data_IF_499567084323
#
_entry.id   IF_499567084323
#
_cell.length_a   1.000
_cell.length_b   1.000
_cell.length_c   1.000
_cell.angle_alpha   90.00
_cell.angle_beta   90.00
_cell.angle_gamma   90.00
#
_symmetry.space_group_name_H-M   'P 1'
#
loop_
_entity.id
_entity.type
_entity.pdbx_description
1 polymer ?
#
# COMPACT_ATOMS: atom_id res chain seq x y z
N UNK A 1 55.19 21.44 45.54
CA UNK A 1 55.14 20.80 44.53
C UNK A 1 54.70 19.35 44.05
N UNK A 2 53.19 19.43 44.11
CA UNK A 2 51.92 18.24 43.98
C UNK A 2 51.94 18.17 42.91
N UNK A 3 52.40 16.16 42.53
CA UNK A 3 52.51 15.73 40.97
C UNK A 3 51.32 15.88 40.14
N UNK A 4 51.15 16.53 39.46
CA UNK A 4 49.62 16.39 37.99
C UNK A 4 50.17 15.23 37.61
N UNK A 5 50.20 14.30 37.62
CA UNK A 5 50.42 13.16 36.37
C UNK A 5 49.48 11.99 36.18
N UNK A 6 48.10 12.27 36.41
CA UNK A 6 46.82 11.49 36.01
C UNK A 6 46.18 12.24 35.14
N UNK A 7 46.06 13.20 34.29
CA UNK A 7 45.25 13.95 33.32
C UNK A 7 45.81 13.22 31.92
N UNK A 8 46.86 12.30 31.33
CA UNK A 8 47.15 11.94 30.13
C UNK A 8 46.51 10.75 30.09
N UNK A 9 46.08 9.87 30.63
CA UNK A 9 45.66 8.59 31.14
C UNK A 9 44.34 8.88 30.10
N UNK A 10 43.79 9.87 30.78
CA UNK A 10 41.64 9.71 30.32
C UNK A 10 41.90 10.29 29.02
N UNK A 11 42.61 11.24 28.61
CA UNK A 11 42.72 11.76 27.17
C UNK A 11 43.07 10.98 25.92
N UNK A 12 44.42 9.95 26.64
CA UNK A 12 44.06 8.66 25.65
C UNK A 12 43.21 8.12 25.29
N UNK A 13 42.47 7.40 26.59
CA UNK A 13 41.46 7.00 26.17
C UNK A 13 40.49 7.17 25.74
N UNK A 14 40.31 7.96 25.77
CA UNK A 14 38.95 8.86 25.25
C UNK A 14 39.99 9.14 23.49
N UNK A 15 40.54 9.47 23.01
CA UNK A 15 40.97 9.42 21.75
C UNK A 15 41.20 8.18 20.95
N UNK A 16 41.26 6.66 21.84
CA UNK A 16 41.15 5.36 21.10
C UNK A 16 39.80 5.42 20.87
N UNK A 17 38.84 5.39 21.90
CA UNK A 17 37.20 5.28 21.77
C UNK A 17 37.00 6.13 20.54
N UNK A 18 37.19 7.42 19.96
CA UNK A 18 36.40 7.77 18.99
C UNK A 18 37.28 7.77 17.50
N UNK A 19 38.73 7.06 17.96
CA UNK A 19 39.15 6.57 16.78
C UNK A 19 38.29 4.85 16.39
N UNK A 20 38.35 4.32 17.14
CA UNK A 20 37.14 3.11 17.27
C UNK A 20 36.09 3.59 16.42
N UNK A 21 35.51 4.33 16.84
CA UNK A 21 34.07 4.63 16.52
C UNK A 21 33.85 4.82 15.43
N UNK A 22 34.74 5.51 14.54
CA UNK A 22 35.09 6.21 13.77
C UNK A 22 35.20 4.89 12.39
N UNK A 23 36.31 4.10 12.81
CA UNK A 23 36.39 2.81 12.20
C UNK A 23 35.51 2.01 12.06
N UNK A 24 34.92 1.83 13.51
CA UNK A 24 33.32 0.83 13.02
C UNK A 24 32.18 1.36 11.71
N UNK A 25 31.82 3.33 12.07
CA UNK A 25 31.32 3.62 11.09
C UNK A 25 31.71 3.32 9.68
N UNK A 26 33.15 3.28 9.62
CA UNK A 26 33.51 3.18 8.42
C UNK A 26 33.34 1.55 7.79
N UNK A 27 33.82 0.86 8.57
CA UNK A 27 33.34 -0.72 8.20
C UNK A 27 31.81 -0.89 8.17
N UNK A 28 30.76 0.09 8.90
CA UNK A 28 29.48 -0.54 8.37
C UNK A 28 28.74 0.11 7.20
N UNK A 29 29.36 0.99 6.97
CA UNK A 29 28.92 1.99 5.54
C UNK A 29 29.35 0.36 4.62
N UNK A 30 30.70 -0.38 4.32
CA UNK A 30 31.55 -1.34 3.80
C UNK A 30 30.59 -2.25 3.85
N UNK A 31 30.30 -2.86 4.65
CA UNK A 31 29.74 -4.37 5.15
C UNK A 31 28.23 -4.23 5.01
N UNK A 32 27.78 -3.23 5.01
CA UNK A 32 25.68 -3.21 5.22
C UNK A 32 25.57 -2.36 3.36
N UNK A 33 26.33 -1.89 2.89
CA UNK A 33 25.54 -1.34 1.81
C UNK A 33 24.53 -0.33 2.08
N UNK A 34 24.19 0.31 3.38
CA UNK A 34 23.10 1.25 3.21
C UNK A 34 23.65 2.67 3.61
N UNK A 35 23.89 3.66 2.60
CA UNK A 35 24.27 4.96 2.97
C UNK A 35 23.83 5.20 4.21
N UNK A 36 22.61 5.53 4.29
CA UNK A 36 22.11 6.20 5.28
C UNK A 36 22.13 5.52 6.86
N UNK A 37 22.47 4.22 7.16
CA UNK A 37 23.34 3.77 8.60
C UNK A 37 24.69 4.16 8.65
N UNK A 38 25.60 4.00 7.63
CA UNK A 38 27.03 4.74 7.71
C UNK A 38 27.02 6.50 7.85
N UNK A 39 25.56 6.78 7.50
CA UNK A 39 25.86 8.68 7.45
C UNK A 39 25.14 8.95 9.08
N UNK A 40 24.71 7.97 9.66
CA UNK A 40 23.89 8.24 11.11
C UNK A 40 25.38 8.12 12.12
N UNK A 41 26.17 6.73 11.80
CA UNK A 41 27.50 6.46 12.52
C UNK A 41 28.28 7.84 12.73
N UNK A 42 28.53 8.08 11.36
CA UNK A 42 29.98 9.07 11.48
C UNK A 42 28.73 10.76 11.47
N UNK A 43 27.35 10.84 12.00
CA UNK A 43 26.45 12.16 12.62
C UNK A 43 26.92 12.17 13.75
N UNK A 44 26.69 10.91 14.19
CA UNK A 44 26.65 10.33 15.54
C UNK A 44 28.11 10.95 16.03
N UNK A 45 29.44 10.13 15.42
CA UNK A 45 30.64 10.14 16.24
C UNK A 45 31.00 11.97 16.22
N UNK A 46 30.23 12.76 14.89
CA UNK A 46 31.05 14.14 14.75
C UNK A 46 29.84 14.65 16.33
N UNK A 47 28.74 14.54 16.56
CA UNK A 47 28.68 15.14 17.72
C UNK A 47 28.45 14.89 18.92
N UNK A 48 29.25 13.46 18.77
CA UNK A 48 30.23 13.10 19.93
C UNK A 48 31.43 13.88 20.40
N UNK A 49 32.52 14.10 18.91
CA UNK A 49 33.52 14.77 19.56
C UNK A 49 32.88 16.22 19.37
N UNK A 50 31.96 16.69 18.79
CA UNK A 50 31.49 17.95 19.16
C UNK A 50 31.80 18.52 20.79
N UNK A 51 30.67 17.72 21.54
CA UNK A 51 29.91 17.11 22.90
C UNK A 51 31.34 17.16 23.50
N UNK A 52 32.41 16.25 23.48
CA UNK A 52 33.74 16.32 24.41
C UNK A 52 34.18 17.26 23.75
N UNK A 53 34.48 18.37 22.82
CA UNK A 53 35.21 19.20 22.54
C UNK A 53 34.44 20.26 23.51
N UNK A 54 33.11 20.70 23.26
CA UNK A 54 32.54 21.73 24.23
C UNK A 54 33.12 21.44 25.72
N UNK A 55 32.62 19.82 26.61
CA UNK A 55 32.78 19.76 27.69
C UNK A 55 33.87 20.57 28.31
N UNK A 56 35.38 19.76 27.30
CA UNK A 56 36.59 20.11 27.71
C UNK A 56 36.54 21.61 27.68
N UNK A 57 35.94 22.65 26.67
CA UNK A 57 36.78 23.85 27.33
C UNK A 57 35.25 24.58 27.97
N UNK A 58 34.32 24.23 28.22
CA UNK A 58 33.25 24.81 29.06
C UNK A 58 33.47 24.08 30.48
N UNK A 59 33.80 23.27 31.03
CA UNK A 59 34.17 23.03 32.05
C UNK A 59 34.93 23.41 33.33
N UNK A 60 35.43 24.82 33.00
CA UNK A 60 36.28 25.56 33.30
C UNK A 60 35.17 26.76 34.35
N UNK A 61 33.72 26.98 33.35
CA UNK A 61 33.11 27.96 33.98
C UNK A 61 31.79 27.65 34.67
N UNK A 62 31.18 27.91 35.49
CA UNK A 62 30.09 27.76 36.56
C UNK A 62 29.05 27.50 35.85
N UNK A 63 28.46 28.18 34.74
CA UNK A 63 27.32 27.84 33.99
C UNK A 63 27.46 26.91 32.48
N UNK A 64 28.81 26.26 32.49
CA UNK A 64 29.25 25.55 31.29
C UNK A 64 28.95 24.33 31.88
N UNK A 65 29.32 23.66 32.56
CA UNK A 65 28.31 21.93 33.47
C UNK A 65 27.00 22.08 32.27
N UNK A 66 25.85 23.16 32.77
CA UNK A 66 24.45 23.08 32.11
C UNK A 66 24.21 23.08 30.89
N UNK A 67 25.11 24.07 30.35
CA UNK A 67 24.92 24.07 28.70
C UNK A 67 25.29 23.13 28.40
N UNK A 68 26.56 22.04 28.78
CA UNK A 68 26.50 20.89 28.09
C UNK A 68 25.72 19.70 28.62
N UNK A 69 25.13 19.99 29.68
CA UNK A 69 24.05 18.62 29.59
C UNK A 69 22.55 18.85 29.03
N UNK A 70 22.15 20.48 28.71
CA UNK A 70 21.28 20.34 27.58
C UNK A 70 21.67 20.10 26.25
N UNK A 71 23.00 20.38 25.90
CA UNK A 71 22.83 20.40 24.37
C UNK A 71 23.64 18.18 24.28
N UNK A 72 24.04 17.85 25.35
CA UNK A 72 23.89 16.60 25.41
C UNK A 72 22.75 15.94 24.88
N UNK A 73 21.55 16.09 26.22
CA UNK A 73 20.12 15.92 26.10
C UNK A 73 19.71 16.25 24.94
N UNK A 74 19.41 17.09 24.37
CA UNK A 74 19.36 18.19 22.85
C UNK A 74 19.51 16.96 21.69
N UNK A 75 21.05 16.52 21.41
CA UNK A 75 22.01 15.61 20.83
C UNK A 75 21.01 13.98 20.67
N UNK A 76 21.15 13.52 22.10
CA UNK A 76 20.38 12.16 22.41
C UNK A 76 18.96 12.34 21.75
N UNK A 77 18.19 13.26 22.12
CA UNK A 77 16.80 12.93 22.10
C UNK A 77 16.50 13.23 20.23
N UNK A 78 17.37 14.16 19.50
CA UNK A 78 17.28 13.91 18.20
C UNK A 78 18.09 12.37 17.21
N UNK A 79 18.78 12.00 18.20
CA UNK A 79 19.36 10.20 17.86
C UNK A 79 17.91 9.93 17.93
N UNK A 80 17.36 9.64 19.27
CA UNK A 80 16.74 8.99 19.33
C UNK A 80 15.45 8.99 18.44
N UNK A 81 14.93 10.02 18.19
CA UNK A 81 14.02 10.34 16.84
C UNK A 81 14.66 10.06 15.78
N UNK A 82 15.25 9.98 15.27
CA UNK A 82 16.00 9.44 13.92
C UNK A 82 16.15 7.51 14.02
N UNK A 83 16.43 6.86 15.32
CA UNK A 83 16.58 5.74 15.61
C UNK A 83 15.18 5.01 15.54
N UNK A 84 13.87 6.06 16.11
CA UNK A 84 12.46 5.10 15.78
C UNK A 84 12.01 5.69 14.79
N UNK A 85 12.30 6.37 14.16
CA UNK A 85 11.80 6.88 12.67
C UNK A 85 12.46 5.61 11.58
N UNK A 86 13.25 5.08 11.77
CA UNK A 86 14.29 4.25 10.76
C UNK A 86 13.88 2.57 11.20
N UNK A 87 13.55 2.53 12.61
CA UNK A 87 13.26 1.26 12.93
C UNK A 87 11.30 1.10 12.47
N UNK A 88 10.70 1.96 12.65
CA UNK A 88 9.35 1.90 12.16
C UNK A 88 9.24 1.96 10.62
N UNK A 89 10.24 2.49 10.03
CA UNK A 89 10.10 2.20 8.44
C UNK A 89 10.56 0.47 8.35
N UNK A 90 11.55 0.06 8.96
CA UNK A 90 12.35 -1.25 8.54
C UNK A 90 11.31 -2.36 9.16
N UNK A 91 10.24 -1.79 10.11
CA UNK A 91 9.30 -2.77 10.78
C UNK A 91 7.74 -3.27 9.38
N UNK A 92 7.87 -2.01 8.93
CA UNK A 92 6.71 -1.64 7.82
C UNK A 92 7.21 -2.68 6.75
N UNK A 93 8.30 -2.78 6.60
CA UNK A 93 8.83 -3.48 5.53
C UNK A 93 9.15 -4.86 5.96
N UNK A 94 9.87 -5.18 7.31
CA UNK A 94 9.96 -6.62 7.32
C UNK A 94 8.60 -7.36 8.01
N UNK A 95 7.83 -6.66 7.99
CA UNK A 95 6.33 -6.91 8.05
C UNK A 95 5.80 -8.18 6.91
N UNK A 96 6.56 -7.94 6.19
CA UNK A 96 6.27 -8.42 4.53
C UNK A 96 6.78 -10.38 4.81
N UNK A 97 6.61 -11.15 6.09
CA UNK A 97 7.35 -12.05 5.79
C UNK A 97 6.41 -13.25 5.02
N UNK A 98 6.96 -13.89 4.12
CA UNK A 98 6.17 -14.71 3.12
C UNK A 98 5.82 -15.95 3.72
N UNK A 99 4.50 -16.28 3.91
CA UNK A 99 4.01 -17.67 3.86
C UNK A 99 5.12 -18.83 3.13
N UNK A 100 5.74 -19.44 3.36
CA UNK A 100 6.07 -20.78 2.47
C UNK A 100 5.04 -21.19 2.31
N UNK A 101 4.12 -21.27 0.90
CA UNK A 101 3.52 -22.13 0.10
C UNK A 101 4.41 -23.12 -0.07
N UNK A 102 3.42 -24.57 0.71
CA UNK A 102 4.16 -25.66 0.13
C UNK A 102 3.29 -26.15 -1.58
N UNK A 103 3.57 -26.09 -2.63
CA UNK A 103 2.70 -26.70 -3.53
C UNK A 103 3.67 -27.58 -4.45
N UNK A 104 3.28 -28.67 -4.65
CA UNK A 104 4.37 -29.42 -5.91
C UNK A 104 3.57 -29.29 -6.88
N UNK A 105 4.18 -29.18 -7.91
CA UNK A 105 4.24 -28.65 -9.37
C UNK A 105 4.45 -29.66 -10.04
N UNK A 106 3.36 -30.05 -10.25
CA UNK A 106 3.02 -31.44 -11.26
C UNK A 106 3.45 -30.99 -13.10
N UNK A 107 3.44 -32.26 -13.55
CA UNK A 107 4.31 -32.34 -14.81
C UNK A 107 3.29 -31.27 -15.95
N UNK A 108 4.47 -30.25 -16.77
CA UNK A 108 4.18 -29.47 -17.58
C UNK A 108 3.12 -30.17 -19.10
N UNK A 109 2.40 -29.97 -19.05
CA UNK A 109 1.78 -30.05 -20.85
C UNK A 109 2.27 -29.08 -22.08
N UNK A 110 2.53 -29.72 -22.90
CA UNK A 110 3.57 -29.16 -23.93
C UNK A 110 2.05 -28.51 -24.83
N UNK A 111 3.04 -27.03 -25.17
CA UNK A 111 2.85 -26.09 -26.30
C UNK A 111 1.20 -25.98 -27.07
N UNK A 112 0.91 -24.72 -26.58
CA UNK A 112 -0.26 -24.01 -26.84
C UNK A 112 -0.13 -23.09 -28.50
N UNK A 113 -1.48 -22.95 -28.85
CA UNK A 113 -1.79 -22.50 -29.96
C UNK A 113 -1.07 -21.14 -30.20
N UNK A 114 -1.29 -20.45 -30.94
CA UNK A 114 -0.93 -18.88 -31.30
C UNK A 114 -1.85 -18.07 -30.19
N UNK A 115 -1.47 -17.14 -29.32
CA UNK A 115 -2.58 -16.64 -28.71
C UNK A 115 -3.36 -15.37 -29.42
N UNK A 116 -4.55 -15.13 -29.46
CA UNK A 116 -5.04 -14.19 -30.14
C UNK A 116 -4.86 -13.11 -28.65
N UNK A 117 -5.07 -11.88 -29.70
CA UNK A 117 -4.83 -10.55 -28.61
C UNK A 117 -6.23 -10.23 -27.34
N UNK A 118 -6.23 -9.95 -26.39
CA UNK A 118 -7.02 -9.87 -25.83
C UNK A 118 -8.26 -8.98 -26.11
N UNK A 119 -9.45 -9.27 -25.70
CA UNK A 119 -10.49 -9.08 -26.36
C UNK A 119 -10.93 -7.37 -25.81
N UNK A 120 -10.96 -6.65 -26.89
CA UNK A 120 -11.41 -5.24 -26.73
C UNK A 120 -12.50 -4.98 -25.68
N UNK A 121 -13.11 -5.56 -26.09
CA UNK A 121 -14.84 -5.66 -25.00
C UNK A 121 -14.58 -6.30 -23.52
N UNK A 122 -13.12 -6.53 -22.69
CA UNK A 122 -13.21 -6.98 -21.77
C UNK A 122 -13.11 -5.50 -20.72
N UNK A 123 -12.66 -4.16 -21.37
CA UNK A 123 -13.20 -2.87 -20.50
C UNK A 123 -14.17 -2.57 -20.15
N UNK A 124 -15.27 -3.26 -21.78
CA UNK A 124 -16.61 -2.50 -21.61
C UNK A 124 -17.12 -3.74 -20.86
N UNK A 125 -17.13 -4.57 -20.77
CA UNK A 125 -17.67 -5.94 -19.58
C UNK A 125 -17.27 -5.15 -18.19
N UNK A 126 -16.11 -4.72 -17.72
CA UNK A 126 -16.14 -3.93 -16.18
C UNK A 126 -16.64 -3.37 -16.25
N UNK A 127 -17.79 -2.29 -16.87
CA UNK A 127 -18.55 -1.28 -16.64
C UNK A 127 -19.34 -1.32 -15.96
N UNK A 128 -20.27 -2.66 -15.97
CA UNK A 128 -21.53 -2.91 -14.90
C UNK A 128 -21.88 -4.52 -14.79
N UNK A 129 -21.19 -4.50 -13.39
CA UNK A 129 -22.58 -5.05 -12.08
C UNK A 129 -21.27 -5.41 -10.85
N UNK A 130 -20.94 -4.48 -10.01
CA UNK A 130 -20.29 -5.04 -8.61
C UNK A 130 -21.39 -5.95 -8.64
N UNK A 131 -22.26 -6.76 -8.42
CA UNK A 131 -23.10 -7.77 -8.62
C UNK A 131 -22.42 -9.19 -9.24
N UNK A 132 -21.81 -8.69 -10.36
CA UNK A 132 -21.06 -10.41 -11.06
C UNK A 132 -19.50 -10.06 -10.44
N UNK A 133 -19.17 -9.37 -9.91
CA UNK A 133 -17.84 -9.08 -8.52
C UNK A 133 -18.12 -10.38 -7.70
N UNK A 134 -19.51 -10.58 -7.02
CA UNK A 134 -19.84 -11.88 -6.06
C UNK A 134 -19.74 -13.38 -6.70
N UNK A 135 -19.84 -13.09 -8.18
CA UNK A 135 -19.94 -14.18 -8.34
C UNK A 135 -18.88 -15.05 -9.78
N UNK A 136 -17.84 -14.25 -10.29
CA UNK A 136 -16.98 -13.74 -11.01
C UNK A 136 -15.89 -14.53 -10.47
N UNK A 137 -14.83 -15.33 -11.14
CA UNK A 137 -13.11 -15.12 -10.52
C UNK A 137 -12.50 -13.84 -10.67
N UNK A 138 -11.99 -13.11 -9.73
CA UNK A 138 -11.45 -12.03 -9.52
C UNK A 138 -9.52 -12.29 -9.04
N UNK A 139 -8.55 -11.18 -10.02
CA UNK A 139 -7.31 -11.39 -9.96
C UNK A 139 -6.63 -10.18 -9.71
N UNK A 140 -5.56 -10.26 -8.98
CA UNK A 140 -4.89 -8.85 -9.24
C UNK A 140 -3.78 -8.70 -8.20
N UNK A 141 -2.79 -7.64 -8.19
CA UNK A 141 -1.94 -7.75 -7.16
C UNK A 141 -2.31 -6.55 -5.93
N UNK A 142 -1.36 -6.89 -4.30
CA UNK A 142 -1.78 -6.31 -3.46
C UNK A 142 -0.14 -5.04 -4.05
N UNK A 143 -0.96 -4.05 -3.33
CA UNK A 143 -0.18 -3.11 -3.66
C UNK A 143 0.25 -2.64 -5.36
N UNK A 144 0.35 -3.53 -6.22
CA UNK A 144 -0.03 -3.18 -7.57
C UNK A 144 1.35 -2.58 -8.23
N UNK A 145 2.71 -2.70 -7.44
CA UNK A 145 3.51 -2.10 -8.10
C UNK A 145 4.94 -2.69 -7.44
N UNK A 146 6.15 -2.46 -8.34
CA UNK A 146 7.40 -3.51 -8.24
C UNK A 146 8.33 -2.55 -8.24
N UNK A 147 9.23 -2.31 -7.44
CA UNK A 147 10.44 -1.57 -7.48
C UNK A 147 11.79 -2.35 -7.92
N UNK A 148 12.39 -1.70 -8.49
CA UNK A 148 13.56 -1.88 -9.02
C UNK A 148 14.85 -1.04 -9.19
N UNK A 149 15.68 -1.16 -8.59
CA UNK A 149 16.68 -0.06 -9.36
C UNK A 149 17.85 -0.88 -9.56
N UNK A 150 19.73 -0.27 -9.91
CA UNK A 150 20.98 -0.98 -9.41
C UNK A 150 21.26 -1.17 -8.54
N UNK A 151 20.53 -0.27 -7.69
CA UNK A 151 21.03 -0.96 -5.89
C UNK A 151 20.04 -1.73 -5.36
N UNK A 152 19.08 -2.44 -6.08
CA UNK A 152 17.99 -2.78 -5.83
C UNK A 152 17.42 -3.59 -7.04
N UNK A 153 18.12 -4.95 -7.78
CA UNK A 153 18.32 -5.18 -8.78
C UNK A 153 16.85 -6.61 -8.75
N UNK A 154 16.23 -6.75 -7.27
CA UNK A 154 15.13 -7.81 -7.35
C UNK A 154 14.09 -6.89 -7.01
N UNK A 155 12.92 -6.87 -7.33
CA UNK A 155 11.33 -6.73 -6.72
C UNK A 155 10.57 -7.80 -6.76
N UNK A 156 9.41 -7.72 -6.38
CA UNK A 156 8.77 -8.77 -6.05
C UNK A 156 6.95 -8.17 -5.84
N UNK A 157 5.97 -8.72 -6.53
CA UNK A 157 4.95 -8.70 -6.10
C UNK A 157 3.76 -9.74 -5.92
N UNK A 158 3.03 -9.94 -5.10
CA UNK A 158 2.23 -11.23 -5.59
C UNK A 158 0.26 -10.70 -5.95
N UNK A 159 0.23 -11.64 -6.93
CA UNK A 159 -1.01 -11.85 -7.34
C UNK A 159 -1.78 -12.94 -6.35
N UNK A 160 -2.76 -12.24 -6.67
CA UNK A 160 -3.98 -13.43 -6.27
C UNK A 160 -5.35 -13.16 -6.97
N UNK A 161 -5.46 -14.68 -7.15
CA UNK A 161 -6.37 -15.31 -7.50
C UNK A 161 -7.04 -15.89 -6.78
N UNK A 162 -8.68 -15.05 -6.95
CA UNK A 162 -9.76 -15.30 -6.07
C UNK A 162 -10.84 -15.95 -7.33
N UNK A 163 -10.76 -17.79 -7.27
CA UNK A 163 -11.42 -18.11 -7.79
C UNK A 163 -13.11 -18.25 -7.39
N UNK A 164 -14.22 -18.16 -8.04
CA UNK A 164 -15.65 -18.11 -7.81
C UNK A 164 -16.90 -19.14 -8.72
N UNK A 165 -17.59 -20.00 -7.99
CA UNK A 165 -18.51 -20.77 -8.94
C UNK A 165 -18.02 -21.69 -10.50
N UNK A 166 -16.39 -22.18 -10.08
CA UNK A 166 -15.67 -22.44 -10.70
C UNK A 166 -15.89 -23.68 -10.98
N UNK A 167 -16.08 -24.32 -12.11
CA UNK A 167 -15.86 -26.20 -11.99
C UNK A 167 -14.86 -25.94 -11.80
N UNK A 168 -13.70 -27.42 -11.24
CA UNK A 168 -12.26 -27.55 -11.07
C UNK A 168 -11.80 -27.84 -12.72
N UNK A 169 -10.55 -27.00 -12.51
CA UNK A 169 -9.63 -26.94 -13.85
C UNK A 169 -8.62 -26.61 -14.03
N UNK A 170 -7.55 -26.65 -14.67
CA UNK A 170 -6.34 -25.49 -14.46
C UNK A 170 -6.03 -24.50 -15.32
N UNK A 171 -5.64 -23.44 -14.01
CA UNK A 171 -5.51 -21.78 -14.97
C UNK A 171 -4.04 -21.65 -15.07
N UNK A 172 -3.88 -21.50 -16.47
CA UNK A 172 -2.34 -21.12 -16.20
C UNK A 172 -2.12 -19.36 -16.07
N UNK A 173 -1.27 -18.60 -15.94
CA UNK A 173 -1.30 -17.52 -15.77
C UNK A 173 0.42 -16.78 -16.42
N UNK A 174 -0.37 -15.50 -16.99
CA UNK A 174 1.39 -15.45 -18.17
C UNK A 174 1.01 -13.70 -17.29
N UNK A 175 2.34 -13.13 -17.68
CA UNK A 175 2.63 -11.75 -17.31
C UNK A 175 3.45 -11.38 -19.06
N UNK A 176 3.18 -10.33 -19.35
CA UNK A 176 3.51 -9.44 -20.54
C UNK A 176 3.30 -8.22 -20.02
N UNK A 177 4.81 -7.02 -20.86
CA UNK A 177 5.20 -6.07 -21.03
C UNK A 177 3.65 -5.27 -22.06
N UNK A 178 2.89 -4.04 -21.84
CA UNK A 178 1.80 -3.22 -22.50
C UNK A 178 2.56 -2.09 -22.53
N UNK A 179 1.76 -1.26 -23.10
CA UNK A 179 2.50 0.17 -24.02
C UNK A 179 1.93 0.90 -22.50
N UNK A 180 0.62 1.29 -22.52
CA UNK A 180 0.40 1.89 -20.86
C UNK A 180 -0.15 0.86 -19.80
N UNK A 181 -0.34 1.56 -18.61
CA UNK A 181 -1.22 1.08 -17.74
C UNK A 181 -2.90 1.41 -18.35
N UNK A 182 -3.45 0.33 -18.07
CA UNK A 182 -5.01 -0.07 -18.46
C UNK A 182 -5.14 -0.53 -19.98
N UNK A 183 -3.89 -0.15 -20.79
CA UNK A 183 -3.72 -1.05 -21.80
C UNK A 183 -3.81 -2.32 -21.82
N UNK A 184 -4.52 -3.30 -22.69
CA UNK A 184 -4.08 -4.35 -22.67
C UNK A 184 -3.08 -5.08 -24.34
N UNK A 185 -3.40 -3.83 -24.95
CA UNK A 185 -1.84 -3.89 -26.30
C UNK A 185 -0.64 -4.51 -25.90
N UNK A 186 -0.07 -5.11 -26.19
CA UNK A 186 1.00 -5.96 -26.24
C UNK A 186 2.15 -5.13 -26.49
N UNK A 187 3.50 -4.75 -25.72
CA UNK A 187 4.84 -3.87 -26.21
C UNK A 187 5.53 -5.10 -26.28
N UNK A 188 6.60 -4.41 -26.75
CA UNK A 188 7.78 -5.38 -26.85
C UNK A 188 8.69 -5.90 -25.42
N UNK A 189 9.33 -6.52 -25.05
CA UNK A 189 9.78 -7.06 -24.03
C UNK A 189 11.18 -5.87 -23.98
N UNK A 190 11.01 -4.94 -22.92
CA UNK A 190 11.82 -4.59 -21.99
C UNK A 190 13.03 -5.04 -21.63
N UNK A 191 14.36 -4.89 -22.46
CA UNK A 191 15.58 -5.27 -23.05
C UNK A 191 16.25 -5.75 -21.66
N UNK A 192 16.04 -4.62 -20.86
CA UNK A 192 16.65 -4.29 -19.13
C UNK A 192 16.25 -5.13 -18.15
N UNK A 193 15.04 -5.65 -18.26
CA UNK A 193 14.06 -6.46 -17.45
C UNK A 193 13.65 -7.98 -17.95
N UNK A 194 14.07 -8.55 -16.72
CA UNK A 194 13.20 -10.27 -16.73
C UNK A 194 12.14 -10.21 -15.80
N UNK A 195 10.89 -10.48 -16.45
CA UNK A 195 9.70 -10.70 -15.70
C UNK A 195 9.14 -11.85 -15.62
N UNK A 196 8.80 -12.58 -14.22
CA UNK A 196 8.10 -13.82 -14.14
C UNK A 196 7.35 -13.84 -13.30
N UNK A 197 6.22 -15.01 -13.71
CA UNK A 197 5.21 -15.15 -12.79
C UNK A 197 5.54 -16.49 -11.83
N UNK A 198 5.51 -16.88 -10.71
CA UNK A 198 5.72 -18.38 -10.10
C UNK A 198 4.62 -18.49 -9.09
N UNK A 199 3.82 -19.92 -8.98
CA UNK A 199 3.89 -20.75 -10.18
C UNK A 199 2.89 -19.78 -11.19
N UNK A 200 2.72 -20.42 -12.67
CA UNK A 200 2.92 -20.22 -13.99
C UNK A 200 1.51 -21.00 -14.18
N UNK A 201 0.72 -21.54 -13.06
CA UNK A 201 -0.40 -22.37 -13.17
C UNK A 201 -0.77 -22.63 -11.82
N UNK A 202 -2.20 -23.18 -11.78
CA UNK A 202 -2.83 -23.58 -10.63
C UNK A 202 -3.82 -24.86 -11.06
N UNK A 203 -3.66 -25.86 -10.15
CA UNK A 203 -5.23 -26.40 -10.22
C UNK A 203 -5.98 -25.81 -9.07
N UNK A 204 -7.21 -25.03 -9.76
CA UNK A 204 -8.15 -24.36 -9.17
C UNK A 204 -9.17 -25.24 -8.93
N UNK A 205 -10.15 -24.69 -7.44
CA UNK A 205 -11.72 -25.40 -7.38
C UNK A 205 -12.51 -24.19 -6.80
N UNK A 206 -13.75 -24.06 -6.72
CA UNK A 206 -14.61 -22.76 -6.81
C UNK A 206 -14.22 -23.03 -5.18
N UNK A 207 -14.37 -21.17 -5.03
CA UNK A 207 -14.50 -20.41 -3.98
C UNK A 207 -12.58 -20.37 -2.94
N UNK A 208 -11.84 -20.49 -4.12
CA UNK A 208 -10.62 -20.62 -3.23
C UNK A 208 -9.87 -19.19 -3.74
N UNK A 209 -8.69 -19.30 -3.04
CA UNK A 209 -7.90 -18.09 -3.37
C UNK A 209 -6.06 -19.08 -3.52
N UNK A 210 -5.76 -18.37 -4.46
CA UNK A 210 -4.75 -18.98 -5.53
C UNK A 210 -3.30 -17.46 -5.45
N UNK A 211 -2.17 -17.77 -5.44
CA UNK A 211 -0.99 -16.94 -5.04
C UNK A 211 -0.15 -16.86 -5.68
N UNK A 212 0.66 -16.16 -7.24
CA UNK A 212 1.66 -16.44 -7.42
C UNK A 212 2.64 -15.29 -7.06
N UNK A 213 3.81 -14.96 -6.89
CA UNK A 213 4.84 -14.18 -7.42
C UNK A 213 5.03 -13.89 -8.72
N UNK A 214 5.17 -12.25 -9.05
CA UNK A 214 5.69 -12.02 -9.94
C UNK A 214 6.74 -11.17 -9.38
N UNK A 215 8.23 -11.85 -10.27
CA UNK A 215 9.36 -11.62 -10.06
C UNK A 215 9.75 -10.40 -11.02
N UNK A 216 10.65 -9.29 -10.68
CA UNK A 216 11.21 -8.40 -11.88
C UNK A 216 12.64 -8.44 -11.32
N UNK A 217 13.47 -8.41 -12.31
CA UNK A 217 14.56 -8.51 -12.23
C UNK A 217 15.49 -7.77 -13.41
N UNK A 218 16.00 -6.50 -12.82
CA UNK A 218 16.83 -5.39 -13.86
C UNK A 218 17.97 -6.30 -13.84
N UNK A 219 18.23 -6.26 -15.22
CA UNK A 219 19.87 -6.41 -15.70
C UNK A 219 20.81 -5.52 -15.85
N UNK A 220 20.91 -4.16 -16.42
CA UNK A 220 21.24 -3.01 -16.74
C UNK A 220 21.01 -1.56 -16.05
N UNK A 221 22.22 -0.71 -15.28
CA UNK A 221 21.86 0.46 -14.89
C UNK A 221 21.64 1.82 -15.47
N UNK A 222 20.50 0.99 -16.73
CA UNK A 222 20.06 2.13 -17.78
C UNK A 222 19.43 3.01 -17.29
N UNK A 223 18.52 2.54 -15.95
CA UNK A 223 17.66 3.86 -15.48
C UNK A 223 17.76 3.90 -14.18
N UNK A 224 19.46 4.10 -14.06
CA UNK A 224 19.63 5.05 -12.81
C UNK A 224 19.74 6.37 -12.51
N UNK A 225 19.64 7.05 -13.47
CA UNK A 225 19.20 8.73 -13.67
C UNK A 225 17.77 8.85 -13.63
N UNK A 226 17.06 8.01 -13.94
CA UNK A 226 15.65 8.68 -14.66
C UNK A 226 14.65 7.47 -13.84
N UNK A 227 13.68 7.37 -13.03
CA UNK A 227 12.54 6.66 -13.14
C UNK A 227 11.42 6.32 -13.98
N UNK A 228 11.49 5.11 -14.69
CA UNK A 228 11.01 4.43 -16.04
C UNK A 228 9.77 3.86 -15.29
N UNK A 229 8.17 4.12 -15.56
CA UNK A 229 7.35 3.24 -15.45
C UNK A 229 6.86 2.52 -16.62
N UNK A 230 7.02 0.72 -16.08
CA UNK A 230 7.10 0.38 -17.12
C UNK A 230 6.13 -1.14 -16.85
N UNK A 231 4.68 -0.85 -17.42
CA UNK A 231 3.44 -1.74 -17.13
C UNK A 231 3.60 -2.73 -17.91
N UNK A 232 3.22 -3.81 -16.92
CA UNK A 232 2.78 -5.60 -17.79
C UNK A 232 1.50 -5.66 -17.06
N UNK A 233 0.68 -6.38 -17.64
CA UNK A 233 -0.52 -6.85 -17.56
C UNK A 233 -0.37 -8.84 -17.43
N UNK A 234 -1.15 -8.98 -16.60
CA UNK A 234 -1.30 -10.47 -16.16
C UNK A 234 -2.34 -10.95 -16.96
N UNK A 235 -2.68 -11.67 -17.15
CA UNK A 235 -4.02 -12.88 -17.30
C UNK A 235 -3.90 -14.43 -17.20
N UNK A 236 -4.91 -15.02 -16.47
CA UNK A 236 -5.32 -15.84 -16.33
C UNK A 236 -6.61 -16.40 -16.76
N UNK A 237 -5.94 -17.73 -17.58
CA UNK A 237 -7.20 -18.47 -18.65
C UNK A 237 -6.92 -20.12 -18.29
N UNK A 238 -8.41 -20.90 -18.19
CA UNK A 238 -7.93 -21.96 -18.10
C UNK A 238 -7.10 -22.77 -19.70
N UNK A 239 -6.68 -23.11 -19.48
CA UNK A 239 -5.59 -24.69 -20.26
C UNK A 239 -6.79 -25.14 -21.22
N UNK A 240 -8.14 -25.42 -20.98
CA UNK A 240 -9.18 -26.12 -21.61
C UNK A 240 -9.61 -25.25 -22.53
N UNK A 241 -10.00 -24.01 -22.26
CA UNK A 241 -11.09 -22.66 -22.41
C UNK A 241 -9.99 -21.41 -23.05
N UNK A 242 -10.67 -20.54 -24.31
CA UNK A 242 -10.27 -19.55 -25.09
C UNK A 242 -10.30 -18.31 -24.17
N UNK A 243 -11.26 -18.28 -22.85
CA UNK A 243 -11.74 -16.92 -22.53
C UNK A 243 -10.55 -16.75 -21.19
N UNK A 244 -10.09 -15.52 -21.43
CA UNK A 244 -9.83 -14.93 -19.68
C UNK A 244 -10.89 -14.98 -18.67
N UNK A 245 -10.68 -15.11 -17.78
CA UNK A 245 -11.44 -15.31 -16.37
C UNK A 245 -10.77 -14.37 -15.25
N UNK A 246 -9.80 -14.02 -15.19
CA UNK A 246 -9.82 -13.08 -14.80
C UNK A 246 -7.93 -12.34 -15.12
N UNK A 247 -7.94 -10.85 -14.69
CA UNK A 247 -6.74 -10.12 -15.48
C UNK A 247 -6.28 -8.80 -14.55
N UNK A 248 -5.10 -8.44 -14.55
CA UNK A 248 -4.86 -7.00 -13.74
C UNK A 248 -3.73 -6.39 -14.05
N UNK A 249 -2.97 -5.33 -13.92
CA UNK A 249 -1.90 -5.03 -14.33
C UNK A 249 -0.93 -4.54 -12.95
N UNK A 250 0.12 -4.69 -13.16
CA UNK A 250 1.50 -4.31 -12.30
C UNK A 250 2.46 -3.44 -12.73
N UNK A 251 2.86 -2.31 -12.26
CA UNK A 251 3.54 -1.62 -12.58
C UNK A 251 5.00 -1.23 -12.29
N UNK A 252 5.77 -2.01 -12.82
CA UNK A 252 7.36 -1.76 -12.68
C UNK A 252 7.96 -0.23 -12.85
N UNK A 253 8.64 0.27 -11.54
CA UNK A 253 9.03 1.39 -11.20
C UNK A 253 10.82 0.96 -11.62
N UNK A 254 11.29 0.96 -12.86
CA UNK A 254 12.53 0.73 -13.17
C UNK A 254 13.43 2.37 -12.62
N UNK A 255 14.86 2.24 -12.13
CA UNK A 255 15.18 3.73 -11.90
C UNK A 255 15.49 4.35 -10.23
N UNK A 256 16.09 5.27 -10.36
CA UNK A 256 16.73 6.54 -9.58
C UNK A 256 16.09 6.77 -8.20
N UNK A 257 16.78 6.82 -7.26
CA UNK A 257 15.82 7.31 -5.89
C UNK A 257 14.26 7.69 -6.11
N UNK A 258 13.67 6.55 -5.52
CA UNK A 258 12.05 7.05 -5.70
C UNK A 258 11.91 7.37 -4.41
N UNK A 259 11.14 8.30 -3.70
CA UNK A 259 10.14 8.65 -2.79
C UNK A 259 8.91 8.28 -2.46
N UNK A 260 8.54 7.10 -1.95
CA UNK A 260 7.39 6.25 -1.58
C UNK A 260 6.66 7.53 -1.12
N UNK A 261 4.75 7.18 -1.37
CA UNK A 261 4.09 8.38 -1.45
C UNK A 261 3.58 9.57 -2.20
N UNK A 262 4.70 10.21 -2.80
CA UNK A 262 4.92 11.15 -3.28
C UNK A 262 4.31 10.99 -5.08
N UNK A 263 4.07 10.13 -5.90
CA UNK A 263 3.51 9.65 -6.58
C UNK A 263 1.86 9.87 -6.47
N UNK A 264 0.92 10.87 -6.72
CA UNK A 264 -0.05 11.06 -6.28
C UNK A 264 -0.73 10.11 -7.64
N UNK A 265 -0.14 9.24 -8.73
CA UNK A 265 -0.67 9.02 -9.82
C UNK A 265 -1.44 7.43 -9.23
N UNK A 266 -3.01 7.71 -9.46
CA UNK A 266 -3.43 6.34 -9.89
C UNK A 266 -4.22 5.73 -8.47
N UNK A 267 -4.36 6.87 -7.47
CA UNK A 267 -5.03 6.71 -6.00
C UNK A 267 -6.00 6.52 -6.41
N UNK A 268 -6.74 5.36 -5.86
CA UNK A 268 -7.86 4.82 -4.78
C UNK A 268 -8.90 6.51 -4.97
N UNK A 269 -10.56 6.50 -5.74
CA UNK A 269 -11.39 7.13 -5.20
C UNK A 269 -12.67 6.55 -4.94
N UNK A 270 -13.11 6.61 -3.66
CA UNK A 270 -14.53 6.24 -3.17
C UNK A 270 -15.00 7.91 -3.20
N UNK A 271 -16.30 7.71 -3.44
CA UNK A 271 -17.35 8.91 -3.05
C UNK A 271 -18.58 8.55 -3.66
N UNK A 272 -19.14 9.18 -3.12
CA UNK A 272 -20.93 9.42 -3.65
C UNK A 272 -20.75 9.91 -5.04
N UNK A 273 -21.90 9.47 -6.15
CA UNK A 273 -22.22 10.11 -6.98
C UNK A 273 -22.82 11.76 -6.84
N UNK A 274 -22.01 13.42 -7.17
CA UNK A 274 -22.75 14.29 -7.19
C UNK A 274 -23.72 14.68 -6.62
N UNK A 275 -24.77 14.09 -7.43
CA UNK A 275 -26.14 14.07 -7.60
C UNK A 275 -26.88 13.55 -6.17
N UNK A 276 -25.99 12.24 -5.64
CA UNK A 276 -26.33 11.49 -4.46
C UNK A 276 -25.76 11.86 -3.15
N UNK A 277 -25.00 12.82 -2.52
CA UNK A 277 -24.40 13.18 -1.56
C UNK A 277 -25.54 13.89 -0.87
N UNK A 278 -26.36 14.26 -1.33
CA UNK A 278 -27.66 15.14 -0.60
C UNK A 278 -28.59 13.86 -0.54
N UNK A 279 -29.21 13.71 0.25
CA UNK A 279 -30.04 12.63 0.06
C UNK A 279 -31.72 13.15 0.48
N UNK A 280 -32.67 13.66 0.21
CA UNK A 280 -33.74 13.83 0.49
C UNK A 280 -35.05 12.90 0.99
N UNK A 281 -35.86 12.77 1.60
CA UNK A 281 -36.68 11.84 2.11
C UNK A 281 -37.47 12.28 2.92
N UNK A 282 -38.97 11.92 3.32
CA UNK A 282 -39.61 12.12 4.03
C UNK A 282 -39.80 10.83 5.30
N UNK A 283 -40.12 11.74 6.80
CA UNK A 283 -40.28 10.03 7.43
C UNK A 283 -41.47 9.54 7.08
N UNK A 284 -41.04 8.09 7.19
CA UNK A 284 -41.68 6.78 6.33
C UNK A 284 -40.80 6.48 5.44
N UNK A 285 -40.26 7.00 4.59
CA UNK A 285 -40.04 6.66 3.23
C UNK A 285 -38.65 5.87 3.13
N UNK A 286 -38.26 5.10 1.84
CA UNK A 286 -36.90 4.82 1.42
C UNK A 286 -36.57 5.72 0.22
N UNK A 287 -35.53 5.67 0.97
CA UNK A 287 -34.13 6.67 -0.35
C UNK A 287 -33.32 5.81 -0.79
N UNK A 288 -32.75 5.87 -1.70
CA UNK A 288 -31.84 5.32 -2.12
C UNK A 288 -29.91 6.70 -2.88
N UNK A 289 -28.96 6.11 -2.08
CA UNK A 289 -27.45 6.95 -2.64
C UNK A 289 -26.70 5.98 -3.45
N UNK A 290 -26.20 6.44 -4.21
CA UNK A 290 -25.32 5.59 -4.98
C UNK A 290 -23.61 6.02 -4.78
N UNK A 291 -22.89 5.18 -3.81
CA UNK A 291 -21.56 4.88 -3.54
C UNK A 291 -20.56 4.31 -4.18
N UNK A 292 -19.30 5.08 -5.27
CA UNK A 292 -18.74 5.09 -6.02
C UNK A 292 -17.49 4.62 -5.26
N UNK A 293 -17.03 2.79 -5.32
CA UNK A 293 -15.67 2.80 -5.15
C UNK A 293 -15.13 2.42 -6.87
N UNK A 294 -13.46 3.55 -7.08
CA UNK A 294 -12.65 3.20 -7.70
C UNK A 294 -11.46 2.90 -7.57
N UNK A 295 -10.98 1.63 -7.50
CA UNK A 295 -9.83 1.42 -6.71
C UNK A 295 -8.50 1.96 -7.97
N UNK A 296 -7.36 2.29 -7.71
CA UNK A 296 -6.41 2.79 -8.01
C UNK A 296 -5.44 1.66 -8.42
N UNK A 297 -4.62 2.18 -8.31
CA UNK A 297 -3.18 0.94 -8.57
C UNK A 297 -2.77 0.47 -7.38
N UNK A 298 -2.86 -0.80 -7.72
CA UNK A 298 -2.87 -1.55 -6.18
C UNK A 298 -3.96 -2.25 -5.61
N UNK A 299 -5.54 -1.13 -6.18
CA UNK A 299 -6.45 -1.74 -5.41
C UNK A 299 -7.25 -3.05 -6.18
N UNK A 300 -6.39 -4.09 -5.88
CA UNK A 300 -7.05 -5.24 -6.06
C UNK A 300 -7.01 -5.86 -4.45
N UNK A 301 -8.40 -5.94 -3.89
CA UNK A 301 -8.44 -6.21 -2.88
C UNK A 301 -9.86 -6.51 -2.44
N UNK A 302 -10.07 -6.54 -0.90
CA UNK A 302 -11.40 -7.01 -0.46
C UNK A 302 -11.99 -5.46 -0.25
N UNK A 303 -13.27 -5.01 -0.36
CA UNK A 303 -14.12 -3.80 0.33
C UNK A 303 -14.86 -4.56 0.80
N UNK A 304 -14.79 -3.59 2.18
CA UNK A 304 -15.92 -3.77 3.14
C UNK A 304 -16.45 -2.73 3.67
N UNK A 305 -17.74 -2.32 3.51
CA UNK A 305 -18.43 -1.22 4.24
C UNK A 305 -18.91 -1.41 5.31
N UNK A 306 -18.84 -0.31 6.37
CA UNK A 306 -19.25 0.00 7.64
C UNK A 306 -19.86 1.02 7.53
N UNK A 307 -21.29 1.34 8.29
CA UNK A 307 -22.28 2.62 7.95
C UNK A 307 -22.07 3.17 9.49
N UNK A 308 -21.82 3.86 10.19
CA UNK A 308 -22.38 5.19 11.40
C UNK A 308 -22.83 6.08 11.30
N UNK A 309 -23.38 6.49 12.18
CA UNK A 309 -23.95 7.91 12.04
C UNK A 309 -22.50 9.22 12.71
N UNK A 310 -22.73 10.50 12.11
CA UNK A 310 -21.64 11.04 13.10
C UNK A 310 -22.56 12.24 13.33
N UNK A 311 -22.01 13.28 14.39
CA UNK A 311 -22.80 14.30 14.97
C UNK A 311 -23.20 15.80 13.76
N UNK A 312 -22.25 15.43 12.62
CA UNK A 312 -21.73 16.66 11.33
C UNK A 312 -21.05 16.16 10.50
N UNK A 313 -20.37 16.86 10.02
CA UNK A 313 -19.37 17.03 8.63
C UNK A 313 -17.95 16.44 9.04
N UNK A 314 -17.46 15.39 8.45
CA UNK A 314 -16.28 14.75 8.45
C UNK A 314 -15.25 15.93 8.55
N UNK A 315 -14.74 16.26 9.66
CA UNK A 315 -13.54 17.17 9.87
C UNK A 315 -11.93 16.04 9.78
N UNK A 316 -12.05 14.60 9.62
CA UNK A 316 -11.10 13.79 10.53
C UNK A 316 -11.36 12.99 9.55
N UNK A 317 -10.18 11.84 9.22
CA UNK A 317 -10.40 10.43 8.62
C UNK A 317 -8.98 10.04 9.53
N UNK A 318 -8.60 8.52 9.88
CA UNK A 318 -10.21 8.06 10.21
C UNK A 318 -10.86 8.80 11.18
N UNK A 319 -12.44 8.60 11.76
CA UNK A 319 -13.24 9.15 12.14
C UNK A 319 -12.98 8.28 14.07
N UNK A 320 -12.99 8.86 15.14
CA UNK A 320 -12.73 8.67 16.27
C UNK A 320 -13.79 7.68 16.77
N UNK A 321 -13.80 6.51 17.44
CA UNK A 321 -14.87 5.86 17.48
C UNK A 321 -16.37 6.60 18.36
N UNK A 322 -15.86 7.44 19.01
CA UNK A 322 -16.54 8.18 20.01
C UNK A 322 -17.38 9.59 19.41
N UNK A 323 -17.21 10.09 18.17
CA UNK A 323 -18.02 10.41 17.23
C UNK A 323 -18.47 9.35 16.58
N UNK A 324 -18.47 8.30 16.34
CA UNK A 324 -19.72 7.30 15.92
C UNK A 324 -20.73 7.02 16.95
N UNK A 325 -22.13 6.95 16.72
CA UNK A 325 -23.09 6.96 16.96
C UNK A 325 -24.23 5.59 16.03
N UNK A 326 -24.65 5.05 16.74
CA UNK A 326 -25.99 3.68 16.30
C UNK A 326 -26.81 5.12 15.64
N UNK A 327 -27.71 4.27 14.42
CA UNK A 327 -28.55 4.93 13.82
C UNK A 327 -29.44 4.98 14.46
N UNK A 328 -30.36 5.84 14.58
CA UNK A 328 -31.44 6.69 15.61
C UNK A 328 -32.60 5.77 15.73
N UNK A 329 -33.39 5.56 16.53
CA UNK A 329 -34.66 4.38 15.80
C UNK A 329 -35.30 4.80 15.25
N UNK A 330 -36.17 4.06 14.23
CA UNK A 330 -36.82 4.77 12.93
C UNK A 330 -35.98 4.69 11.78
N UNK A 331 -34.83 4.97 12.00
CA UNK A 331 -33.57 4.89 11.39
C UNK A 331 -32.90 3.54 10.45
N UNK A 332 -33.11 2.97 9.46
CA UNK A 332 -32.07 1.45 8.77
C UNK A 332 -31.70 2.18 7.80
N UNK A 333 -30.25 1.99 7.56
CA UNK A 333 -29.15 2.33 6.51
C UNK A 333 -28.36 0.80 6.36
N UNK A 334 -28.69 0.27 5.12
CA UNK A 334 -27.61 -0.23 4.17
C UNK A 334 -26.94 -0.05 3.22
N UNK A 335 -26.10 -0.67 2.94
CA UNK A 335 -25.34 -0.61 1.56
C UNK A 335 -25.21 -2.45 1.05
N UNK A 336 -25.13 -1.76 -0.30
CA UNK A 336 -25.43 -3.26 -1.01
C UNK A 336 -24.62 -2.91 -2.53
N UNK A 337 -23.61 -4.15 -3.03
CA UNK A 337 -22.85 -5.00 -1.71
C UNK A 337 -22.20 -4.21 -1.06
N UNK A 338 -22.39 -4.77 0.55
CA UNK A 338 -21.71 -4.11 1.84
C UNK A 338 -20.15 -5.24 1.74
N UNK A 339 -19.92 -6.11 0.94
CA UNK A 339 -18.40 -6.29 0.65
C UNK A 339 -18.16 -7.20 -0.60
N UNK A 340 -17.27 -6.85 -1.15
CA UNK A 340 -16.62 -7.38 -2.33
C UNK A 340 -14.93 -7.33 -2.37
N UNK A 341 -14.91 -8.57 -3.78
CA UNK A 341 -13.20 -8.49 -3.96
C UNK A 341 -13.10 -7.07 -5.54
N UNK A 342 -12.58 -6.17 -4.83
CA UNK A 342 -12.49 -4.92 -6.27
C UNK A 342 -11.42 -5.52 -7.08
N UNK A 343 -11.31 -4.95 -8.22
CA UNK A 343 -10.09 -5.24 -9.40
C UNK A 343 -9.50 -3.53 -9.42
N UNK A 344 -8.31 -3.75 -9.35
CA UNK A 344 -7.48 -2.45 -9.79
C UNK A 344 -8.47 -1.50 -11.05
N UNK A 345 -8.20 -0.21 -10.97
CA UNK A 345 -9.05 0.05 -12.20
C UNK A 345 -10.28 0.46 -13.03
N UNK A 346 -11.39 -0.46 -11.55
CA UNK A 346 -12.41 -1.17 -12.10
C UNK A 346 -13.31 0.39 -11.22
N UNK A 347 -14.37 -0.15 -12.26
CA UNK A 347 -15.70 0.92 -10.59
C UNK A 347 -17.05 0.47 -9.99
N UNK A 348 -16.88 0.72 -9.28
CA UNK A 348 -17.86 -0.50 -8.48
C UNK A 348 -19.31 0.41 -7.58
N UNK A 349 -20.30 0.61 -8.42
CA UNK A 349 -21.54 1.00 -7.57
C UNK A 349 -22.00 0.47 -6.52
N UNK A 350 -22.08 0.89 -5.11
CA UNK A 350 -22.95 0.38 -4.25
C UNK A 350 -24.21 0.96 -3.80
N UNK A 351 -25.18 0.53 -3.65
CA UNK A 351 -26.48 1.45 -3.11
C UNK A 351 -26.21 1.84 -1.61
N UNK A 352 -26.25 2.41 -1.49
CA UNK A 352 -26.68 3.11 0.08
C UNK A 352 -28.69 2.76 0.13
N UNK A 353 -29.18 2.10 0.81
CA UNK A 353 -30.81 2.44 1.34
C UNK A 353 -31.25 3.14 2.53
N UNK A 354 -31.51 4.10 3.18
CA UNK A 354 -32.17 4.54 4.24
C UNK A 354 -33.37 4.36 3.96
N UNK A 355 -34.10 3.63 5.03
CA UNK A 355 -35.61 3.69 5.64
C UNK A 355 -35.83 4.27 6.26
N UNK A 356 -37.05 5.05 6.38
CA UNK A 356 -37.50 5.62 7.92
C UNK A 356 -38.83 5.23 8.39
N UNK A 357 -38.75 5.53 9.59
CA UNK A 357 -39.90 5.37 10.47
C UNK A 357 -41.01 6.46 10.03
N UNK A 358 -42.13 6.44 10.09
CA UNK A 358 -43.02 7.71 10.44
C UNK A 358 -42.97 8.25 11.58
N UNK A 359 -42.28 7.97 12.30
CA UNK A 359 -42.08 8.70 13.72
C UNK A 359 -40.71 9.08 13.91
N UNK A 360 -39.67 9.17 13.06
CA UNK A 360 -38.81 10.00 12.97
C UNK A 360 -38.42 11.37 12.85
N UNK A 361 -38.28 11.94 13.81
CA UNK A 361 -37.81 13.58 13.74
C UNK A 361 -37.04 13.88 12.50
N UNK A 362 -38.13 15.34 11.95
CA UNK A 362 -37.21 15.36 10.73
C UNK A 362 -36.21 16.23 11.19
N UNK A 363 -35.38 16.18 10.19
CA UNK A 363 -33.63 16.89 10.78
C UNK A 363 -32.57 16.24 9.72
N UNK A 364 -31.60 16.58 9.87
CA UNK A 364 -30.06 16.27 8.96
C UNK A 364 -29.33 14.96 9.30
N UNK A 365 -29.00 14.56 8.79
CA UNK A 365 -28.60 13.25 9.71
C UNK A 365 -27.53 12.91 8.58
N UNK A 366 -25.71 12.74 9.06
CA UNK A 366 -24.84 12.25 8.63
C UNK A 366 -24.19 11.21 8.88
N UNK A 367 -24.56 10.33 7.92
CA UNK A 367 -24.33 8.88 7.40
C UNK A 367 -22.84 8.59 6.77
N UNK A 368 -21.63 8.15 8.18
CA UNK A 368 -20.36 7.78 8.02
C UNK A 368 -19.77 6.45 6.55
N UNK A 369 -19.71 6.38 5.92
CA UNK A 369 -18.90 4.83 5.01
C UNK A 369 -17.69 5.09 5.10
N UNK A 370 -17.35 4.06 6.25
CA UNK A 370 -16.06 3.54 6.62
C UNK A 370 -16.07 2.45 5.67
N UNK A 371 -14.96 2.69 4.37
CA UNK A 371 -14.72 1.69 3.14
C UNK A 371 -13.42 0.89 3.95
N UNK A 372 -13.67 -0.34 4.38
CA UNK A 372 -12.15 -1.40 5.34
C UNK A 372 -11.51 -2.13 3.75
N UNK A 373 -9.99 -2.33 3.87
CA UNK A 373 -8.96 -2.55 2.68
C UNK A 373 -8.44 -0.98 1.97
N UNK A 374 -9.20 -1.44 0.31
CA UNK A 374 -8.66 -0.62 -0.39
C UNK A 374 -9.22 0.75 -1.08
N UNK A 375 -10.87 0.90 -0.22
CA UNK A 375 -11.61 2.06 -0.48
C UNK A 375 -10.81 3.38 0.25
N UNK A 376 -11.59 4.07 -0.17
CA UNK A 376 -11.30 5.90 0.65
C UNK A 376 -13.17 6.38 1.67
N UNK A 377 -13.03 6.56 2.47
CA UNK A 377 -13.90 6.81 3.56
C UNK A 377 -15.17 8.21 2.70
N UNK A 378 -16.17 8.20 2.90
CA UNK A 378 -17.34 9.00 2.26
C UNK A 378 -18.17 9.28 3.60
N UNK A 379 -19.20 10.32 2.77
CA UNK A 379 -20.34 10.53 3.86
C UNK A 379 -21.40 11.37 2.79
N UNK A 380 -22.28 10.71 3.32
CA UNK A 380 -24.13 10.98 2.78
C UNK A 380 -24.51 11.39 3.45
N UNK A 381 -25.37 12.53 3.11
CA UNK A 381 -26.02 13.75 3.76
C UNK A 381 -27.68 13.57 3.94
N UNK A 382 -28.44 12.90 4.89
CA UNK A 382 -29.66 12.51 4.81
C UNK A 382 -30.61 13.67 5.75
N UNK A 383 -31.84 14.38 4.61
CA UNK A 383 -32.55 15.81 5.00
C UNK A 383 -33.67 14.43 4.72
N UNK A 384 -34.30 14.50 6.45
CA UNK A 384 -35.58 13.83 6.78
C UNK A 384 -36.63 15.10 6.91
N UNK A 385 -37.55 14.75 5.70
CA UNK A 385 -38.36 15.88 6.35
C UNK A 385 -39.84 15.53 6.71
N UNK A 386 -40.80 16.53 7.21
CA UNK A 386 -42.24 16.02 7.95
C UNK A 386 -43.17 15.00 7.50
N UNK A 387 -43.40 13.85 7.49
CA UNK A 387 -44.30 13.41 7.51
C UNK A 387 -45.75 14.38 6.25
N UNK A 388 -46.15 13.17 5.40
CA UNK A 388 -46.28 14.04 4.20
C UNK A 388 -47.93 14.22 4.50
#
# INVERSE_FOLDING_TARGET
>A
MTRQENSSLHDYAIGILVFCLLVLAGISVVLYGRFFIGLMFLFAGIVTVIIVILWYRLRKRQYGRLAVIIITAAACAVIGILAITIATDAIVHAGGVIPRVPGESGPVPSGPAPWDPPDADLLGRQLNDTAALLTLPVGGFEDGRVFVSSYYPEGFANYTLVTRNMTPTTVELRIFPVEMARSSAGHAPYEDLNVSITPDYFVVAADRSYTAQVRVNLTSGRYDETLKLLPYYVQARPISGDRIIADDWVLVYAGGAFVPGVSGFYRGRAHLLDSDRELTIKAGETGNATFLNQPGIGGTGFVQYNLSMVSGRIDMMPMREDEKRPFPQGMEVTISPNNYTARSFGYYPSVITVKTDPDLPPGDYHVLIEADGIGTNGQCHVHVLPPS
#
